data_IF_950528486491
#
_entry.id   IF_950528486491
#
_cell.length_a   1.000
_cell.length_b   1.000
_cell.length_c   1.000
_cell.angle_alpha   90.00
_cell.angle_beta   90.00
_cell.angle_gamma   90.00
#
_symmetry.space_group_name_H-M   'P 1'
#
loop_
_entity.id
_entity.type
_entity.pdbx_description
1 polymer ?
#
# COMPACT_ATOMS: atom_id res chain seq x y z
N UNK A 1 -5.40 -17.97 24.30
CA UNK A 1 -5.91 -17.73 22.34
C UNK A 1 -7.01 -16.99 22.76
N UNK A 2 -7.56 -16.17 22.03
CA UNK A 2 -8.59 -14.91 22.10
C UNK A 2 -9.57 -15.99 21.72
N UNK A 3 -10.96 -15.36 22.04
CA UNK A 3 -11.96 -15.36 21.22
C UNK A 3 -12.61 -16.24 19.96
N UNK A 4 -12.02 -15.66 19.17
CA UNK A 4 -12.11 -16.24 17.75
C UNK A 4 -10.92 -16.81 17.04
N UNK A 5 -11.00 -17.42 16.17
CA UNK A 5 -9.99 -18.36 15.22
C UNK A 5 -10.56 -19.27 14.02
N UNK A 6 -9.41 -18.86 12.96
CA UNK A 6 -9.75 -19.33 11.63
C UNK A 6 -8.94 -20.44 11.79
N UNK A 7 -9.27 -21.86 11.13
CA UNK A 7 -7.75 -23.13 11.43
C UNK A 7 -7.32 -23.14 9.25
N UNK A 8 -6.22 -23.18 9.36
CA UNK A 8 -5.80 -23.05 7.88
C UNK A 8 -5.71 -24.42 7.53
N UNK A 9 -6.14 -24.79 6.54
CA UNK A 9 -5.47 -26.17 5.93
C UNK A 9 -4.37 -26.71 5.80
N UNK A 10 -3.37 -25.79 6.05
CA UNK A 10 -1.85 -26.32 5.89
C UNK A 10 -1.23 -27.22 7.03
N UNK A 11 -0.51 -28.10 6.63
CA UNK A 11 -0.14 -28.96 7.76
C UNK A 11 -1.29 -29.85 8.68
N UNK A 12 -2.52 -30.33 7.41
CA UNK A 12 -3.56 -30.54 8.80
C UNK A 12 -4.19 -30.49 9.73
N UNK A 13 -4.04 -28.78 9.43
CA UNK A 13 -5.18 -27.92 10.59
C UNK A 13 -4.18 -27.41 11.47
N UNK A 14 -3.11 -27.08 11.72
CA UNK A 14 -2.47 -27.14 12.73
C UNK A 14 -1.87 -25.71 13.04
N UNK A 15 -1.67 -24.53 12.05
CA UNK A 15 -1.93 -23.40 12.22
C UNK A 15 -3.08 -22.58 11.78
N UNK A 16 -3.00 -21.45 12.85
CA UNK A 16 -4.46 -20.87 13.02
C UNK A 16 -4.16 -19.41 12.63
N UNK A 17 -5.00 -18.77 11.99
CA UNK A 17 -5.04 -17.51 12.62
C UNK A 17 -6.61 -16.73 13.81
N UNK A 18 -6.21 -15.92 14.63
CA UNK A 18 -6.34 -16.32 15.78
C UNK A 18 -6.22 -15.09 17.16
N UNK A 19 -7.27 -14.87 17.74
CA UNK A 19 -7.32 -13.39 18.56
C UNK A 19 -5.85 -13.74 19.49
N UNK A 20 -5.78 -12.96 20.55
CA UNK A 20 -4.90 -12.93 21.66
C UNK A 20 -5.40 -12.23 22.61
N UNK A 21 -5.15 -12.61 24.20
CA UNK A 21 -5.43 -11.97 25.32
C UNK A 21 -4.47 -10.72 26.05
N UNK A 22 -3.27 -11.17 25.46
CA UNK A 22 -1.83 -10.39 25.53
C UNK A 22 -2.21 -8.87 25.08
N UNK A 23 -1.56 -8.01 25.49
CA UNK A 23 -1.67 -6.48 24.88
C UNK A 23 -0.18 -6.35 24.23
N UNK A 24 0.91 -7.14 24.05
CA UNK A 24 2.09 -7.24 23.37
C UNK A 24 1.92 -8.28 22.14
N UNK A 25 3.00 -8.51 21.39
CA UNK A 25 3.11 -9.65 20.13
C UNK A 25 2.65 -9.49 18.86
N UNK A 26 1.86 -8.52 18.49
CA UNK A 26 1.99 -8.10 17.58
C UNK A 26 2.39 -7.76 16.87
N UNK A 27 2.76 -7.59 15.40
CA UNK A 27 3.82 -7.33 14.48
C UNK A 27 5.61 -8.21 15.01
N UNK A 28 5.28 -8.96 16.33
CA UNK A 28 6.91 -9.47 16.83
C UNK A 28 6.71 -10.80 16.85
N UNK A 29 7.92 -11.22 16.59
CA UNK A 29 7.96 -12.75 16.44
C UNK A 29 8.44 -13.83 17.65
N UNK A 30 6.81 -14.03 17.98
CA UNK A 30 6.65 -14.48 19.24
C UNK A 30 5.96 -15.71 19.25
N UNK A 31 5.61 -16.14 18.28
CA UNK A 31 4.74 -17.14 17.79
C UNK A 31 5.38 -18.16 17.61
N UNK A 32 4.94 -19.56 18.58
CA UNK A 32 5.64 -21.09 17.38
C UNK A 32 4.64 -21.01 15.91
N UNK A 33 4.22 -20.22 15.67
CA UNK A 33 3.79 -20.25 14.08
C UNK A 33 2.56 -20.30 13.66
N UNK A 34 1.33 -20.23 14.88
CA UNK A 34 0.16 -19.26 14.30
C UNK A 34 0.36 -17.67 14.19
N UNK A 35 -0.69 -17.44 13.45
CA UNK A 35 -0.55 -15.75 12.84
C UNK A 35 -1.53 -15.11 14.24
N UNK A 36 -1.38 -14.17 15.22
CA UNK A 36 -2.17 -13.59 15.63
C UNK A 36 -2.47 -12.24 15.79
N UNK A 37 -3.84 -11.89 15.85
CA UNK A 37 -4.52 -10.01 15.57
C UNK A 37 -5.09 -9.98 17.04
N UNK A 38 -5.44 -8.70 17.06
CA UNK A 38 -6.06 -8.03 18.03
C UNK A 38 -7.51 -8.50 18.25
N UNK A 39 -7.73 -8.53 19.52
CA UNK A 39 -9.21 -8.83 19.69
C UNK A 39 -9.95 -8.48 18.62
N UNK A 40 -10.06 -6.62 18.55
CA UNK A 40 -11.48 -6.11 17.40
C UNK A 40 -11.33 -7.04 16.11
N UNK A 41 -9.59 -6.77 15.53
CA UNK A 41 -9.36 -7.51 14.30
C UNK A 41 -9.80 -8.86 14.27
N UNK A 42 -9.22 -9.95 15.05
CA UNK A 42 -9.77 -11.22 14.71
C UNK A 42 -11.48 -11.33 14.65
N UNK A 43 -12.40 -10.57 15.41
CA UNK A 43 -13.52 -10.96 15.56
C UNK A 43 -14.35 -10.22 14.02
N UNK A 44 -13.89 -9.29 13.54
CA UNK A 44 -13.96 -8.44 12.14
C UNK A 44 -13.59 -9.39 10.82
N UNK A 45 -12.65 -10.21 11.38
CA UNK A 45 -12.37 -11.15 10.75
C UNK A 45 -12.89 -12.68 10.29
N UNK A 46 -13.24 -13.23 11.62
CA UNK A 46 -14.19 -13.97 11.44
C UNK A 46 -15.59 -13.90 10.96
N UNK A 47 -16.02 -12.72 11.58
CA UNK A 47 -17.10 -12.46 10.77
C UNK A 47 -17.42 -12.40 9.52
N UNK A 48 -16.42 -12.13 8.44
CA UNK A 48 -16.76 -11.67 7.60
C UNK A 48 -15.99 -12.87 5.94
N UNK A 49 -15.08 -13.79 6.83
CA UNK A 49 -14.43 -14.44 5.93
C UNK A 49 -15.20 -15.69 5.91
N UNK A 50 -15.79 -15.94 4.47
CA UNK A 50 -16.44 -17.59 4.72
C UNK A 50 -15.73 -18.62 4.96
N UNK A 51 -15.91 -20.18 4.98
CA UNK A 51 -15.07 -21.38 5.26
C UNK A 51 -14.57 -21.18 3.85
N UNK A 52 -13.32 -22.02 3.84
CA UNK A 52 -13.02 -22.27 2.30
C UNK A 52 -12.18 -21.18 1.82
N UNK A 53 -12.20 -19.73 2.32
CA UNK A 53 -11.70 -18.65 1.51
C UNK A 53 -9.96 -19.28 1.69
N UNK A 54 -9.37 -18.68 0.68
CA UNK A 54 -8.07 -19.17 0.26
C UNK A 54 -7.09 -18.28 1.03
N UNK A 55 -6.40 -18.98 1.47
CA UNK A 55 -4.90 -18.13 2.65
C UNK A 55 -3.75 -18.12 1.84
N UNK A 56 -2.99 -17.08 1.51
CA UNK A 56 -1.66 -17.41 0.93
C UNK A 56 -0.78 -16.66 2.03
N UNK A 57 0.11 -17.56 2.17
CA UNK A 57 1.14 -16.57 3.04
C UNK A 57 2.08 -16.31 1.84
N UNK A 58 2.90 -14.91 2.03
CA UNK A 58 3.61 -14.63 1.21
C UNK A 58 5.22 -13.58 2.24
N UNK A 59 6.17 -13.71 1.68
CA UNK A 59 7.22 -13.16 2.46
C UNK A 59 7.87 -12.37 1.24
N UNK A 60 7.47 -11.11 1.24
CA UNK A 60 7.50 -9.83 0.27
C UNK A 60 8.06 -8.64 0.98
N UNK A 61 9.47 -8.80 1.96
CA UNK A 61 10.13 -7.07 1.73
C UNK A 61 9.72 -5.81 0.98
N UNK A 62 10.16 -6.26 0.07
CA UNK A 62 9.40 -5.08 -0.87
C UNK A 62 9.11 -5.18 -2.10
N UNK A 63 7.57 -4.07 -2.41
CA UNK A 63 6.75 -4.26 -2.95
C UNK A 63 7.14 -2.95 -3.84
N UNK A 64 6.35 -3.39 -5.49
CA UNK A 64 6.40 -2.58 -6.32
C UNK A 64 5.35 -2.10 -6.81
N UNK A 65 4.70 -1.01 -7.25
CA UNK A 65 3.55 -0.73 -8.02
C UNK A 65 3.92 0.61 -9.19
N UNK A 66 2.99 0.46 -10.58
CA UNK A 66 3.04 1.08 -11.36
C UNK A 66 1.64 1.63 -11.29
N UNK A 67 1.11 3.33 -11.40
CA UNK A 67 -0.04 3.15 -10.96
C UNK A 67 -0.56 3.75 -12.29
N UNK A 68 -2.28 3.87 -12.55
CA UNK A 68 -2.52 4.20 -13.87
C UNK A 68 -2.00 5.17 -14.47
N UNK A 69 -1.43 6.60 -13.69
CA UNK A 69 -0.92 7.67 -14.15
C UNK A 69 0.62 7.84 -14.38
N UNK A 70 1.14 6.16 -14.29
CA UNK A 70 2.47 5.96 -14.47
C UNK A 70 3.61 6.57 -13.34
N UNK A 71 2.81 6.96 -12.38
CA UNK A 71 4.02 7.02 -11.26
C UNK A 71 4.36 5.84 -10.61
N UNK A 72 5.44 5.59 -10.28
CA UNK A 72 6.10 4.15 -9.95
C UNK A 72 6.62 4.55 -7.97
N UNK A 73 5.87 3.35 -7.43
CA UNK A 73 5.98 3.60 -5.93
C UNK A 73 6.95 1.86 -5.07
N UNK A 74 7.63 2.39 -4.37
CA UNK A 74 8.52 1.43 -3.94
C UNK A 74 7.97 0.94 -2.39
N UNK A 75 7.40 0.19 -1.86
CA UNK A 75 7.53 -0.02 -0.37
C UNK A 75 8.63 -1.07 0.20
N UNK A 76 9.59 -0.58 1.11
CA UNK A 76 10.12 -1.80 1.68
C UNK A 76 10.24 -2.02 3.05
N UNK A 77 10.15 -2.88 3.16
CA UNK A 77 10.17 -3.30 4.88
C UNK A 77 11.41 -3.71 5.24
N UNK A 78 11.79 -4.26 6.55
CA UNK A 78 12.66 -5.54 7.07
C UNK A 78 12.33 -6.57 6.55
N UNK A 79 13.53 -7.35 5.90
CA UNK A 79 13.13 -8.32 6.15
C UNK A 79 13.22 -9.68 7.27
N UNK A 80 12.52 -10.60 6.87
CA UNK A 80 12.09 -12.00 8.00
C UNK A 80 13.20 -12.66 8.66
N UNK A 81 13.68 -11.83 9.91
CA UNK A 81 14.63 -12.83 11.05
C UNK A 81 14.36 -13.80 11.13
N UNK A 82 15.47 -14.50 11.16
CA UNK A 82 15.83 -16.31 11.65
C UNK A 82 15.71 -16.45 12.94
N UNK A 83 16.56 -15.52 13.08
CA UNK A 83 17.09 -15.88 14.84
C UNK A 83 17.16 -14.39 15.45
N UNK A 84 17.42 -14.95 16.87
CA UNK A 84 17.54 -13.54 17.89
C UNK A 84 18.69 -11.88 17.63
N UNK A 85 19.70 -12.71 16.52
CA UNK A 85 21.11 -12.20 16.21
C UNK A 85 21.06 -11.99 15.21
N UNK A 86 20.12 -11.45 14.00
CA UNK A 86 20.11 -11.35 12.77
C UNK A 86 19.34 -9.60 13.28
N UNK A 87 20.22 -8.77 12.34
CA UNK A 87 19.85 -7.32 11.86
C UNK A 87 18.98 -7.23 11.03
N UNK A 88 17.55 -7.26 11.03
CA UNK A 88 16.90 -7.19 10.05
C UNK A 88 17.30 -5.44 9.22
N UNK A 89 17.79 -4.49 9.95
CA UNK A 89 17.82 -2.95 9.07
C UNK A 89 19.24 -3.59 7.97
N UNK A 90 20.10 -4.65 8.63
CA UNK A 90 21.33 -4.75 7.21
C UNK A 90 21.35 -5.97 6.87
N UNK A 91 20.33 -7.01 7.01
CA UNK A 91 20.39 -7.85 6.35
C UNK A 91 20.06 -8.03 4.78
N UNK A 92 20.56 -8.44 3.73
CA UNK A 92 20.54 -8.44 2.55
C UNK A 92 19.14 -8.83 2.21
N UNK A 93 18.93 -8.44 0.95
CA UNK A 93 17.32 -8.28 0.53
C UNK A 93 17.39 -8.59 -1.11
N UNK A 94 16.99 -9.89 -1.28
CA UNK A 94 16.67 -10.28 -2.88
C UNK A 94 15.55 -9.63 -3.37
N UNK A 95 15.98 -9.34 -4.90
CA UNK A 95 14.89 -8.41 -5.60
C UNK A 95 14.43 -10.05 -6.52
N UNK A 96 13.31 -10.07 -6.58
CA UNK A 96 12.49 -10.67 -7.59
C UNK A 96 12.80 -10.37 -8.62
N UNK A 97 12.76 -11.35 -10.39
CA UNK A 97 12.88 -11.20 -11.33
C UNK A 97 12.02 -9.25 -11.77
N UNK A 98 10.83 -9.30 -11.40
CA UNK A 98 9.79 -8.41 -11.61
C UNK A 98 10.12 -7.08 -11.25
N UNK A 99 10.90 -7.23 -9.95
CA UNK A 99 11.39 -6.11 -9.31
C UNK A 99 12.44 -5.51 -9.71
N UNK A 100 13.59 -6.42 -10.38
CA UNK A 100 14.64 -5.40 -10.44
C UNK A 100 14.32 -5.61 -12.23
N UNK A 101 13.27 -6.10 -12.83
CA UNK A 101 13.18 -5.51 -14.20
C UNK A 101 12.64 -3.89 -13.61
N UNK A 102 11.86 -3.40 -12.99
CA UNK A 102 11.43 -2.48 -12.37
C UNK A 102 12.33 -1.47 -11.88
N UNK A 103 13.68 -1.85 -11.47
CA UNK A 103 14.75 -1.03 -11.16
C UNK A 103 15.44 -0.74 -11.99
N UNK A 104 15.22 -1.36 -13.43
CA UNK A 104 16.05 -1.37 -14.49
C UNK A 104 15.53 -0.58 -15.38
N UNK A 105 14.43 -0.01 -14.92
CA UNK A 105 13.57 0.47 -16.06
C UNK A 105 13.82 1.74 -16.57
N UNK A 106 14.53 2.89 -17.31
CA UNK A 106 14.86 4.42 -17.22
C UNK A 106 13.83 4.91 -16.70
N UNK A 107 12.09 4.29 -16.96
CA UNK A 107 11.50 5.45 -15.74
C UNK A 107 11.74 5.53 -14.20
N UNK A 108 12.20 4.20 -13.66
CA UNK A 108 12.88 4.39 -12.22
C UNK A 108 13.87 5.47 -11.84
N UNK A 109 13.94 6.41 -11.02
CA UNK A 109 14.36 6.73 -10.06
C UNK A 109 15.07 5.64 -8.73
N UNK A 110 16.76 5.55 -9.49
CA UNK A 110 17.33 4.33 -9.32
C UNK A 110 17.93 4.86 -7.69
N UNK A 111 18.60 6.16 -7.39
CA UNK A 111 18.96 6.56 -6.16
C UNK A 111 17.39 6.80 -4.93
N UNK A 112 16.37 7.59 -5.63
CA UNK A 112 15.30 6.91 -4.95
C UNK A 112 14.84 6.08 -4.41
N UNK A 113 15.31 4.62 -4.74
CA UNK A 113 14.82 3.62 -4.71
C UNK A 113 16.26 2.70 -3.91
N UNK A 114 17.06 3.17 -4.50
CA UNK A 114 17.98 2.96 -3.28
C UNK A 114 17.77 2.97 -1.64
N UNK A 115 17.70 4.58 -2.16
CA UNK A 115 17.42 5.10 -0.16
C UNK A 115 16.41 4.39 0.33
N UNK A 116 15.30 4.13 -0.56
CA UNK A 116 14.34 3.37 0.17
C UNK A 116 14.15 2.14 0.58
N UNK A 117 15.71 1.34 0.02
CA UNK A 117 16.28 -0.40 0.38
C UNK A 117 17.32 0.45 1.84
N UNK A 118 17.60 1.41 1.92
CA UNK A 118 17.94 1.62 2.78
C UNK A 118 17.65 2.17 3.88
N UNK A 119 16.87 3.04 4.16
CA UNK A 119 16.15 3.38 4.76
C UNK A 119 14.92 1.86 5.60
N UNK A 120 14.13 1.30 4.77
CA UNK A 120 13.55 -0.11 5.05
C UNK A 120 12.19 0.49 5.99
N UNK A 121 11.68 1.86 5.88
CA UNK A 121 10.42 2.69 6.69
C UNK A 121 9.59 1.74 7.04
N UNK A 122 8.77 0.89 5.53
CA UNK A 122 7.19 0.28 5.57
C UNK A 122 6.54 1.34 4.99
N UNK A 123 7.05 2.58 4.34
CA UNK A 123 6.09 2.99 4.36
C UNK A 123 6.56 3.29 2.70
N UNK A 124 5.27 3.65 1.36
CA UNK A 124 5.23 3.69 0.08
C UNK A 124 6.30 5.18 -0.46
N UNK A 125 7.30 4.82 -1.38
CA UNK A 125 7.93 5.77 -1.37
C UNK A 125 7.90 5.80 -3.24
N UNK A 126 7.83 7.38 -3.84
CA UNK A 126 7.48 7.70 -4.90
C UNK A 126 9.09 8.00 -6.03
N UNK A 127 9.82 6.85 -6.95
CA UNK A 127 10.51 6.39 -7.65
C UNK A 127 10.43 6.51 -9.08
N UNK A 128 9.55 7.23 -9.36
CA UNK A 128 9.82 7.77 -10.93
C UNK A 128 10.10 9.22 -10.95
N UNK A 129 11.38 9.76 -11.67
CA UNK A 129 11.05 10.85 -12.16
C UNK A 129 10.10 11.36 -12.54
N UNK A 130 10.09 12.92 -11.76
CA UNK A 130 8.54 13.18 -12.71
C UNK A 130 8.47 13.43 -14.21
N UNK A 131 7.44 12.97 -14.76
CA UNK A 131 7.61 13.52 -16.56
C UNK A 131 7.60 15.06 -16.35
N UNK A 132 8.50 15.30 -17.07
CA UNK A 132 8.67 16.54 -17.76
C UNK A 132 7.34 17.08 -18.34
N UNK A 133 6.40 16.99 -17.78
CA UNK A 133 5.13 17.16 -18.44
C UNK A 133 5.50 18.43 -19.73
N UNK A 134 5.64 18.60 -20.65
CA UNK A 134 5.70 18.94 -21.43
C UNK A 134 4.33 19.13 -21.89
N UNK A 135 3.88 20.45 -21.72
CA UNK A 135 2.21 20.48 -21.92
C UNK A 135 1.93 20.58 -23.39
N UNK A 136 1.40 19.80 -24.22
CA UNK A 136 1.28 19.22 -25.42
C UNK A 136 -0.19 20.20 -25.38
N UNK A 137 -0.10 21.24 -25.69
CA UNK A 137 -1.23 22.35 -26.60
C UNK A 137 -2.41 22.16 -25.65
N UNK A 138 -2.77 22.97 -24.39
CA UNK A 138 -3.97 23.56 -24.27
C UNK A 138 -4.07 25.03 -25.29
N UNK A 139 -3.74 25.08 -26.60
CA UNK A 139 -4.17 26.07 -27.63
C UNK A 139 -5.75 26.00 -28.04
N UNK A 140 -6.66 26.02 -26.82
CA UNK A 140 -7.72 26.41 -26.93
C UNK A 140 -8.39 28.23 -26.55
N UNK A 141 -8.19 28.78 -27.18
CA UNK A 141 -8.73 30.33 -26.37
C UNK A 141 -9.75 30.75 -26.72
N UNK A 142 -11.01 30.45 -25.23
CA UNK A 142 -12.10 31.00 -25.30
C UNK A 142 -12.31 32.02 -26.10
N UNK A 143 -13.34 32.47 -27.63
CA UNK A 143 -13.38 33.50 -28.00
C UNK A 143 -14.71 34.05 -27.27
N UNK A 144 -14.38 35.30 -26.24
CA UNK A 144 -15.28 35.61 -25.73
C UNK A 144 -16.46 36.93 -26.34
N UNK A 145 -17.43 36.41 -26.69
CA UNK A 145 -18.75 37.02 -27.22
C UNK A 145 -18.83 38.20 -26.16
N UNK A 146 -19.62 39.17 -26.21
CA UNK A 146 -19.68 40.15 -25.58
C UNK A 146 -21.25 40.02 -25.38
N UNK A 147 -21.97 40.15 -23.62
CA UNK A 147 -22.76 39.87 -23.05
C UNK A 147 -23.90 41.32 -23.20
N UNK A 148 -24.94 41.64 -24.31
CA UNK A 148 -25.47 42.57 -24.35
C UNK A 148 -26.15 43.31 -22.80
N UNK A 149 -26.08 44.16 -22.81
CA UNK A 149 -26.48 45.25 -21.47
C UNK A 149 -28.46 45.11 -21.84
N UNK A 150 -28.81 44.43 -20.27
CA UNK A 150 -30.29 44.33 -20.20
C UNK A 150 -30.94 46.23 -20.01
N UNK A 151 -31.55 46.65 -20.00
CA UNK A 151 -32.41 47.61 -19.65
C UNK A 151 -32.86 47.90 -18.53
N UNK A 152 -33.23 48.85 -18.10
CA UNK A 152 -34.22 48.82 -16.41
C UNK A 152 -35.71 48.86 -16.88
N UNK A 153 -36.23 48.01 -16.24
CA UNK A 153 -38.16 48.19 -16.19
C UNK A 153 -38.64 48.44 -15.15
N UNK A 154 -39.18 49.54 -15.69
CA UNK A 154 -39.68 51.11 -14.72
C UNK A 154 -41.18 50.30 -14.37
N UNK A 155 -41.01 51.05 -12.36
CA UNK A 155 -42.39 49.96 -12.11
C UNK A 155 -43.15 50.98 -12.01
N UNK A 156 -44.66 50.62 -12.19
CA UNK A 156 -45.75 51.24 -12.05
C UNK A 156 -46.16 51.10 -10.26
N UNK A 157 -46.79 52.52 -10.26
CA UNK A 157 -47.23 52.96 -8.83
C UNK A 157 -48.44 52.65 -8.04
N UNK A 158 -48.32 52.47 -6.57
CA UNK A 158 -49.82 52.40 -5.77
C UNK A 158 -51.18 52.38 -6.48
N UNK A 159 -52.27 51.28 -5.88
CA UNK A 159 -53.29 51.42 -5.02
C UNK A 159 -53.28 50.09 -3.52
#
# INVERSE_FOLDING_TARGET
>A
MGRYALRLAAQGGVYLIHGTNADFGIGMRVSSGCIRLRPDDIEALFRSVPANTRVQIVNQPVKVAIEPDGKRYVEVHQPLSRTERDDPQTMPIALSQSQAAFVASPLTDRAAFAQAMQRRSGMPVLVSYAASVTPAVLSRSPSAAPISAAQPETAPAAR
#
